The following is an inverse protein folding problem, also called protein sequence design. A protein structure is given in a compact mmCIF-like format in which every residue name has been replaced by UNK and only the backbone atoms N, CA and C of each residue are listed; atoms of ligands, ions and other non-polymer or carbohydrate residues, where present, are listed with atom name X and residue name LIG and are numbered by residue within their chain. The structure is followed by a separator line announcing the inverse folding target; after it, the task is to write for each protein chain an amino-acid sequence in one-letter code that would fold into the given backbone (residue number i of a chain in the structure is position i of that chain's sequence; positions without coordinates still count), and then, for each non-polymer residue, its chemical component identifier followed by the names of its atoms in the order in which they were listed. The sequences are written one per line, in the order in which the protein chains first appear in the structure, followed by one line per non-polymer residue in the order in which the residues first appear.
data_IF_897515994918
#
_entry.id   IF_897515994918
#
_cell.length_a   1.000
_cell.length_b   1.000
_cell.length_c   1.000
_cell.angle_alpha   90.00
_cell.angle_beta   90.00
_cell.angle_gamma   90.00
#
_symmetry.space_group_name_H-M   'P 1'
#
loop_
_entity.id
_entity.type
_entity.pdbx_description
1 polymer ?
#
# COMPACT_ATOMS: atom_id res chain seq x y z
N UNK A 1 28.20 -41.22 -6.37
CA UNK A 1 27.02 -40.47 -6.03
C UNK A 1 27.15 -39.84 -4.59
N UNK A 2 28.39 -39.81 -3.81
CA UNK A 2 28.88 -38.77 -3.04
C UNK A 2 28.24 -38.18 -2.42
N UNK A 3 27.75 -38.27 -1.31
CA UNK A 3 27.46 -37.79 -0.16
C UNK A 3 28.41 -36.16 -0.20
N UNK A 4 29.31 -36.22 -0.61
CA UNK A 4 29.92 -34.71 -0.48
C UNK A 4 29.30 -33.49 -1.55
N UNK A 5 28.49 -33.80 -2.61
CA UNK A 5 27.82 -33.43 -3.62
C UNK A 5 26.23 -33.39 -2.99
N UNK A 6 25.66 -34.06 -2.05
CA UNK A 6 24.47 -34.04 -1.36
C UNK A 6 24.40 -32.46 -0.18
N UNK A 7 26.05 -32.87 0.19
CA UNK A 7 26.14 -31.99 1.58
C UNK A 7 26.20 -30.26 0.59
N UNK A 8 26.99 -30.41 -0.23
CA UNK A 8 27.24 -28.65 -0.94
C UNK A 8 25.92 -28.61 -1.38
N UNK A 9 24.86 -28.97 -1.94
CA UNK A 9 23.56 -28.78 -2.37
C UNK A 9 22.96 -28.41 -1.16
N UNK A 10 23.05 -28.91 0.06
CA UNK A 10 22.20 -28.53 1.13
C UNK A 10 22.87 -27.29 1.10
N UNK A 11 23.66 -27.13 1.64
CA UNK A 11 24.76 -25.83 2.32
C UNK A 11 24.21 -24.31 1.36
N UNK A 12 24.23 -24.87 0.14
CA UNK A 12 23.63 -24.20 -1.06
C UNK A 12 22.06 -23.63 -1.34
N UNK A 13 21.36 -24.76 -1.04
CA UNK A 13 20.08 -24.38 -0.96
C UNK A 13 19.60 -23.37 0.76
N UNK A 14 20.73 -23.86 1.51
CA UNK A 14 20.41 -22.82 3.18
C UNK A 14 21.34 -21.43 2.94
N UNK A 15 21.87 -21.30 2.20
CA UNK A 15 22.33 -19.91 1.37
C UNK A 15 21.27 -18.92 0.76
N UNK A 16 20.83 -19.76 -0.08
CA UNK A 16 19.45 -19.35 -0.60
C UNK A 16 18.54 -18.97 -0.52
N UNK A 17 17.77 -19.87 0.98
CA UNK A 17 16.74 -19.45 2.04
C UNK A 17 17.07 -18.20 2.89
N UNK A 18 18.26 -18.58 3.04
CA UNK A 18 18.43 -17.02 3.88
C UNK A 18 18.37 -15.50 3.04
N UNK A 19 19.04 -15.67 1.59
CA UNK A 19 18.84 -14.35 0.78
C UNK A 19 17.23 -14.15 0.58
N UNK A 20 16.36 -15.22 0.48
CA UNK A 20 15.02 -15.14 -0.14
C UNK A 20 14.29 -14.40 1.42
N UNK A 21 14.39 -14.55 2.56
CA UNK A 21 14.40 -14.27 3.73
C UNK A 21 14.80 -12.95 4.31
N UNK A 22 15.56 -12.47 4.04
CA UNK A 22 16.55 -11.17 4.20
C UNK A 22 15.67 -10.39 3.17
N UNK A 23 15.39 -10.72 1.72
CA UNK A 23 14.58 -9.72 0.55
C UNK A 23 13.34 -9.88 1.30
N UNK A 24 12.54 -10.54 1.80
CA UNK A 24 11.52 -10.43 2.31
C UNK A 24 11.40 -9.51 3.35
N UNK A 25 12.19 -9.56 4.30
CA UNK A 25 12.70 -8.83 5.61
C UNK A 25 12.52 -6.99 4.98
N UNK A 26 13.52 -6.86 3.56
CA UNK A 26 13.49 -5.35 3.82
C UNK A 26 12.82 -4.95 2.55
N UNK A 27 12.39 -5.93 1.95
CA UNK A 27 10.26 -5.60 1.06
C UNK A 27 9.54 -5.23 2.17
N UNK A 28 9.51 -5.96 3.30
CA UNK A 28 8.49 -5.49 4.69
C UNK A 28 9.00 -4.37 5.49
N UNK A 29 10.25 -3.80 5.28
CA UNK A 29 10.76 -2.38 6.08
C UNK A 29 10.44 -1.25 5.70
N UNK A 30 10.53 -1.37 4.00
CA UNK A 30 10.34 -0.13 3.53
C UNK A 30 9.03 0.23 2.94
N UNK A 31 8.79 1.37 4.23
CA UNK A 31 7.40 1.89 4.62
C UNK A 31 7.77 2.99 3.49
N UNK A 32 6.66 2.98 1.86
CA UNK A 32 6.72 3.59 1.11
C UNK A 32 5.84 4.69 1.08
N UNK A 33 6.17 6.11 2.22
CA UNK A 33 4.68 7.11 2.52
C UNK A 33 4.91 7.84 1.47
N UNK A 34 3.53 7.96 0.82
CA UNK A 34 3.39 8.88 0.03
C UNK A 34 2.57 10.12 0.36
N UNK A 35 2.33 11.42 -0.32
CA UNK A 35 2.06 12.80 0.07
C UNK A 35 0.52 12.35 0.11
N UNK A 36 0.05 13.61 0.87
CA UNK A 36 -1.25 13.49 0.65
C UNK A 36 -1.93 13.93 -0.20
N UNK A 37 -1.39 14.74 -1.36
CA UNK A 37 -1.35 15.06 -2.58
C UNK A 37 -1.44 14.34 -3.67
N UNK A 38 -1.23 12.75 -3.58
CA UNK A 38 -0.89 11.93 -4.23
C UNK A 38 -2.32 11.18 -3.83
N UNK A 39 -3.27 11.23 -3.28
CA UNK A 39 -4.54 10.63 -3.04
C UNK A 39 -5.56 10.81 -4.13
N UNK A 40 -5.46 11.49 -5.27
CA UNK A 40 -6.33 11.32 -6.17
C UNK A 40 -5.69 10.44 -7.29
N UNK A 41 -4.50 11.01 -7.87
CA UNK A 41 -3.59 9.57 -8.56
C UNK A 41 -4.01 8.08 -8.05
N UNK A 42 -3.55 8.05 -6.86
CA UNK A 42 -4.17 6.78 -6.41
C UNK A 42 -5.61 6.18 -6.17
N UNK A 43 -6.57 6.92 -5.65
CA UNK A 43 -7.78 7.14 -6.04
C UNK A 43 -7.79 6.66 -7.95
N UNK A 44 -7.43 7.20 -8.74
CA UNK A 44 -7.71 7.03 -10.40
C UNK A 44 -7.03 5.91 -10.93
N UNK A 45 -5.73 5.31 -10.21
CA UNK A 45 -5.34 4.41 -10.55
C UNK A 45 -5.66 3.14 -10.00
N UNK A 46 -6.39 2.93 -8.50
CA UNK A 46 -7.23 1.85 -8.03
C UNK A 46 -8.32 1.84 -8.64
N UNK A 47 -9.26 2.59 -9.04
CA UNK A 47 -10.38 2.19 -9.76
C UNK A 47 -10.43 1.95 -11.30
N UNK A 48 -9.42 2.26 -12.30
CA UNK A 48 -8.46 1.82 -13.26
C UNK A 48 -8.25 0.04 -13.63
N UNK A 49 -7.00 -0.04 -12.02
CA UNK A 49 -6.79 -1.41 -11.96
C UNK A 49 -8.05 -2.29 -11.63
N UNK A 50 -8.67 -2.07 -10.97
CA UNK A 50 -9.90 -2.97 -10.47
C UNK A 50 -11.14 -2.46 -11.13
N UNK A 51 -11.16 -1.80 -12.00
CA UNK A 51 -12.63 -1.48 -12.98
C UNK A 51 -13.55 -1.47 -12.21
N UNK A 52 -13.27 -0.36 -11.25
CA UNK A 52 -14.08 0.61 -10.17
C UNK A 52 -14.70 1.63 -11.17
N UNK A 53 -15.54 2.33 -10.58
CA UNK A 53 -16.15 3.45 -10.75
C UNK A 53 -15.92 4.01 -9.34
N UNK A 54 -15.63 5.53 -9.58
CA UNK A 54 -15.72 6.85 -8.30
C UNK A 54 -16.60 6.45 -7.48
N UNK A 55 -18.06 6.47 -7.98
CA UNK A 55 -19.42 6.08 -7.11
C UNK A 55 -19.07 4.84 -6.55
N UNK A 56 -18.47 3.61 -6.87
CA UNK A 56 -17.92 2.85 -6.15
C UNK A 56 -17.29 2.27 -4.92
N UNK A 57 -16.34 3.34 -5.35
CA UNK A 57 -15.54 3.67 -3.96
C UNK A 57 -16.32 4.28 -2.62
N UNK A 58 -16.74 5.85 -3.22
CA UNK A 58 -17.61 6.65 -2.64
C UNK A 58 -18.25 5.38 -2.26
N UNK A 59 -19.18 4.83 -2.45
CA UNK A 59 -20.06 3.56 -1.22
C UNK A 59 -19.21 2.21 -0.61
N UNK A 60 -18.61 2.04 -1.00
CA UNK A 60 -17.63 1.38 0.00
C UNK A 60 -16.88 1.74 1.06
N UNK A 61 -16.77 3.36 0.75
CA UNK A 61 -16.23 4.11 2.12
C UNK A 61 -17.30 4.70 2.70
N UNK A 62 -18.49 4.60 2.59
CA UNK A 62 -19.74 4.61 2.90
C UNK A 62 -20.15 6.40 3.33
N UNK A 63 -19.58 6.97 2.03
CA UNK A 63 -19.69 8.47 1.37
C UNK A 63 -20.09 8.82 0.26
N UNK A 64 -20.99 10.19 0.63
CA UNK A 64 -21.30 10.56 -0.80
C UNK A 64 -19.99 10.58 -1.64
N UNK A 65 -20.86 10.82 -3.05
CA UNK A 65 -19.69 10.67 -4.58
C UNK A 65 -19.59 12.94 -4.51
N UNK A 66 -20.12 13.02 -3.87
CA UNK A 66 -19.97 14.47 -3.68
C UNK A 66 -18.77 14.95 -2.52
N UNK A 67 -19.16 14.01 -1.65
CA UNK A 67 -18.05 13.98 -0.48
C UNK A 67 -16.57 13.92 -1.16
N UNK A 68 -16.67 12.97 -1.98
CA UNK A 68 -15.45 12.10 -2.49
C UNK A 68 -14.73 13.10 -3.57
N UNK A 69 -16.09 13.07 -4.19
CA UNK A 69 -15.27 14.57 -5.37
C UNK A 69 -14.75 15.62 -4.26
N UNK A 70 -15.19 16.36 -3.38
CA UNK A 70 -14.37 17.34 -2.59
C UNK A 70 -13.09 16.76 -1.86
N UNK A 71 -13.23 15.60 -1.72
CA UNK A 71 -11.72 14.90 -0.48
C UNK A 71 -10.86 15.09 -1.96
N UNK A 72 -11.20 14.34 -3.65
CA UNK A 72 -10.13 14.26 -3.54
C UNK A 72 -9.98 16.03 -4.68
N UNK A 73 -10.26 16.74 -4.28
CA UNK A 73 -10.47 18.52 -4.83
C UNK A 73 -9.20 19.03 -3.92
N UNK A 74 -9.17 18.80 -2.58
CA UNK A 74 -9.07 19.10 -1.18
C UNK A 74 -8.64 18.23 -0.06
N UNK A 75 -7.61 16.98 -0.06
CA UNK A 75 -7.41 16.43 0.51
C UNK A 75 -7.21 16.96 1.83
N UNK A 76 -6.78 18.30 2.62
CA UNK A 76 -5.75 18.41 3.60
C UNK A 76 -7.32 19.08 4.23
N UNK A 77 -8.39 19.51 3.80
CA UNK A 77 -8.93 20.06 4.49
C UNK A 77 -10.40 19.28 5.14
N UNK A 78 -10.26 17.81 4.32
CA UNK A 78 -11.32 16.77 4.45
C UNK A 78 -11.06 16.35 6.01
N UNK A 79 -12.50 15.29 6.44
CA UNK A 79 -12.52 14.77 8.13
C UNK A 79 -11.19 13.78 7.30
N UNK A 80 -10.56 13.57 8.87
CA UNK A 80 -9.36 12.55 8.66
C UNK A 80 -10.27 11.38 8.40
N UNK A 81 -11.98 11.19 9.42
CA UNK A 81 -12.65 9.76 9.12
C UNK A 81 -12.50 9.45 7.75
N UNK A 82 -13.31 10.74 6.94
CA UNK A 82 -13.51 10.45 5.58
C UNK A 82 -11.83 10.10 4.68
N UNK A 83 -10.85 10.78 5.15
CA UNK A 83 -9.57 10.39 4.62
C UNK A 83 -9.30 8.72 4.70
N UNK A 84 -9.52 8.36 6.24
CA UNK A 84 -8.89 6.56 6.15
C UNK A 84 -10.23 5.69 5.42
N UNK A 85 -11.47 6.13 5.69
CA UNK A 85 -12.65 5.50 5.34
C UNK A 85 -12.03 5.06 3.40
N UNK A 86 -11.75 6.46 2.93
CA UNK A 86 -11.28 6.36 1.67
C UNK A 86 -10.00 5.34 1.11
N UNK A 87 -9.58 5.65 2.16
CA UNK A 87 -7.95 4.76 1.95
C UNK A 87 -8.05 3.19 2.24
N UNK A 88 -9.05 3.06 3.11
CA UNK A 88 -9.50 1.85 3.65
C UNK A 88 -9.85 0.90 2.47
N UNK A 89 -10.88 1.49 2.08
CA UNK A 89 -11.15 1.00 0.50
C UNK A 89 -9.79 0.42 -0.22
N UNK A 90 -9.06 1.75 -0.21
CA UNK A 90 -7.91 0.96 -1.30
C UNK A 90 -6.61 -0.19 -0.50
N UNK A 91 -7.00 -0.08 0.76
CA UNK A 91 -5.73 -1.32 1.11
C UNK A 91 -4.76 -0.41 2.08
N UNK A 92 -5.24 1.00 2.32
CA UNK A 92 -4.25 1.73 2.38
C UNK A 92 -4.39 2.37 4.04
N UNK A 93 -3.24 2.95 4.51
CA UNK A 93 -3.33 3.51 6.09
C UNK A 93 -3.07 4.80 5.95
N UNK A 94 -3.72 6.29 6.99
CA UNK A 94 -3.28 7.33 7.04
C UNK A 94 -2.30 7.38 7.98
N UNK A 95 -0.84 7.41 7.96
CA UNK A 95 -0.01 7.72 9.18
C UNK A 95 0.23 9.71 9.20
N UNK A 96 0.17 9.76 10.17
CA UNK A 96 0.39 10.81 11.02
C UNK A 96 1.80 11.42 11.60
N UNK A 97 2.72 11.61 11.34
CA UNK A 97 4.27 12.04 11.76
C UNK A 97 4.49 13.58 12.07
N UNK A 98 5.12 13.38 12.94
CA UNK A 98 5.78 15.13 13.22
C UNK A 98 6.85 15.53 12.18
N UNK A 99 6.18 16.18 11.30
CA UNK A 99 7.35 16.99 10.54
C UNK A 99 8.72 17.79 10.98
N UNK A 100 9.35 17.08 11.52
CA UNK A 100 10.53 17.40 12.27
C UNK A 100 11.32 17.93 10.99
N UNK A 101 11.15 19.15 10.11
CA UNK A 101 11.83 19.77 10.16
C UNK A 101 12.99 20.01 10.20
#
# INVERSE_FOLDING_TARGET
MDTKKAIMILSELEQRVSQVKAVLVEQTTKKDYQSLDSLKPLVDSHAKEHKVLLSDIATLADISPNTLTRLLKDPQSAKVSTLTAVLGVLGKSLYIGQNNG
#
